data_IF_229530540661
#
_entry.id   IF_229530540661
#
_cell.length_a   1.000
_cell.length_b   1.000
_cell.length_c   1.000
_cell.angle_alpha   90.00
_cell.angle_beta   90.00
_cell.angle_gamma   90.00
#
_symmetry.space_group_name_H-M   'P 1'
#
loop_
_entity.id
_entity.type
_entity.pdbx_description
1 polymer ?
#
# COMPACT_ATOMS: atom_id res chain seq x y z
N UNK A 1 13.26 0.64 15.18
CA UNK A 1 13.06 0.77 14.05
C UNK A 1 11.16 0.50 14.16
N UNK A 2 11.18 0.76 13.06
CA UNK A 2 9.17 0.84 12.79
C UNK A 2 9.04 0.27 11.56
N UNK A 3 7.74 -0.38 11.87
CA UNK A 3 7.30 -1.44 10.98
C UNK A 3 6.19 -0.69 10.66
N UNK A 4 5.39 -0.79 9.19
CA UNK A 4 4.45 -0.82 9.02
C UNK A 4 3.93 -2.19 8.35
N UNK A 5 3.07 -2.70 9.14
CA UNK A 5 2.02 -3.89 9.04
C UNK A 5 1.40 -3.61 7.62
N UNK A 6 0.87 -4.87 6.78
CA UNK A 6 -0.21 -4.68 6.28
C UNK A 6 -1.60 -5.46 6.64
N UNK A 7 -2.68 -4.59 6.13
CA UNK A 7 -4.42 -5.14 6.76
C UNK A 7 -4.14 -6.91 6.92
N UNK A 8 -3.46 -7.68 5.56
CA UNK A 8 -3.14 -9.45 5.81
C UNK A 8 -2.58 -9.73 6.79
N UNK A 9 -1.58 -9.18 7.49
CA UNK A 9 -1.12 -9.44 8.74
C UNK A 9 -1.65 -9.33 9.91
N UNK A 10 -2.39 -8.42 9.91
CA UNK A 10 -3.02 -8.10 11.10
C UNK A 10 -3.73 -8.52 11.39
N UNK A 11 -4.48 -9.22 10.50
CA UNK A 11 -5.65 -10.16 10.23
C UNK A 11 -5.25 -11.47 11.00
N UNK A 12 -4.18 -11.99 10.74
CA UNK A 12 -3.62 -13.24 10.87
C UNK A 12 -3.57 -13.19 12.40
N UNK A 13 -2.45 -11.44 12.97
CA UNK A 13 -2.51 -11.55 14.00
C UNK A 13 -3.54 -11.57 15.24
N UNK A 14 -4.63 -10.78 14.35
CA UNK A 14 -6.14 -11.12 14.43
C UNK A 14 -6.59 -12.53 15.25
N UNK A 15 -6.61 -13.06 14.43
CA UNK A 15 -7.21 -14.64 14.34
C UNK A 15 -6.06 -15.73 15.10
N UNK A 16 -5.30 -15.21 15.48
CA UNK A 16 -4.08 -15.94 16.59
C UNK A 16 -3.18 -16.81 15.61
N UNK A 17 -2.70 -16.98 14.02
CA UNK A 17 -2.33 -17.14 13.26
C UNK A 17 -0.53 -16.82 13.34
N UNK A 18 -0.68 -15.48 13.66
CA UNK A 18 0.87 -14.74 13.58
C UNK A 18 0.90 -14.18 14.64
N UNK A 19 2.18 -14.01 15.58
CA UNK A 19 2.34 -13.81 16.45
C UNK A 19 3.73 -12.36 15.97
N UNK A 20 3.79 -11.10 16.18
CA UNK A 20 4.40 -9.88 16.21
C UNK A 20 5.54 -9.99 16.94
N UNK A 21 6.59 -10.22 16.42
CA UNK A 21 7.95 -10.62 16.90
C UNK A 21 8.25 -9.22 17.63
N UNK A 22 8.57 -8.92 19.04
CA UNK A 22 8.82 -7.84 20.20
C UNK A 22 10.31 -7.98 20.51
N UNK A 23 10.98 -6.81 20.56
CA UNK A 23 11.90 -6.47 21.46
C UNK A 23 11.59 -5.27 21.48
N UNK A 24 13.15 -4.76 22.51
CA UNK A 24 12.40 -3.01 22.94
C UNK A 24 12.40 -2.09 22.05
N UNK A 25 13.02 -1.98 20.87
CA UNK A 25 13.15 -1.13 19.78
C UNK A 25 12.10 -1.16 18.97
N UNK A 26 11.51 -2.01 18.54
CA UNK A 26 10.31 -2.73 17.26
C UNK A 26 9.27 -1.87 17.77
N UNK A 27 9.39 -1.19 16.38
CA UNK A 27 7.62 -0.40 16.85
C UNK A 27 6.56 -0.20 15.22
N UNK A 28 5.35 -1.16 15.82
CA UNK A 28 4.71 -1.01 14.55
C UNK A 28 3.92 0.32 14.32
N UNK A 29 3.22 0.47 13.48
CA UNK A 29 2.49 1.64 13.39
C UNK A 29 1.36 1.17 12.41
N UNK A 30 0.03 2.16 11.43
CA UNK A 30 -0.99 2.04 11.18
C UNK A 30 -1.13 2.94 10.24
N UNK A 31 -2.07 3.32 9.43
CA UNK A 31 -2.17 4.33 8.41
C UNK A 31 -3.73 4.67 8.68
N UNK A 32 -4.67 5.29 7.86
CA UNK A 32 -5.98 5.59 7.48
C UNK A 32 -6.35 4.39 6.99
N UNK A 33 -5.87 4.13 6.03
CA UNK A 33 -5.94 2.96 4.62
C UNK A 33 -6.37 1.58 5.55
N UNK A 34 -5.73 1.24 6.22
CA UNK A 34 -6.20 0.25 7.52
C UNK A 34 -7.48 0.47 7.56
N UNK A 35 -8.04 1.70 8.19
CA UNK A 35 -9.21 2.12 8.60
C UNK A 35 -10.16 2.31 7.60
N UNK A 36 -9.94 2.46 6.11
CA UNK A 36 -10.84 2.71 5.03
C UNK A 36 -11.02 0.99 4.71
N UNK A 37 -10.29 0.15 4.73
CA UNK A 37 -10.48 -1.10 4.43
C UNK A 37 -11.58 -1.43 4.78
N UNK A 38 -11.56 -1.50 6.46
CA UNK A 38 -12.39 -1.70 7.62
C UNK A 38 -13.47 -1.49 7.39
N UNK A 39 -13.41 -0.16 7.08
CA UNK A 39 -14.63 0.26 6.46
C UNK A 39 -15.52 -0.19 5.69
N UNK A 40 -14.51 -0.85 4.43
CA UNK A 40 -15.43 -1.71 3.40
C UNK A 40 -16.34 -3.18 3.30
N UNK A 41 -16.08 -3.46 5.25
CA UNK A 41 -16.89 -4.76 5.96
C UNK A 41 -17.94 -3.91 5.98
N UNK A 42 -18.88 -5.13 5.08
CA UNK A 42 -20.11 -4.79 5.67
C UNK A 42 -21.13 -4.55 6.92
N UNK A 43 -22.19 -3.69 7.01
CA UNK A 43 -22.17 -2.98 7.80
C UNK A 43 -22.79 -4.12 9.41
N UNK A 44 -23.12 -5.88 8.57
CA UNK A 44 -23.59 -6.38 9.48
C UNK A 44 -22.27 -6.73 10.16
N UNK A 45 -21.14 -6.42 10.31
CA UNK A 45 -19.98 -6.31 10.94
C UNK A 45 -19.74 -6.21 11.61
N UNK A 46 -20.82 -5.13 12.65
CA UNK A 46 -20.24 -4.00 13.74
C UNK A 46 -19.08 -4.46 15.21
N UNK A 47 -19.38 -5.69 15.45
CA UNK A 47 -18.49 -6.53 16.16
C UNK A 47 -16.99 -6.81 15.95
N UNK A 48 -16.96 -7.31 14.34
CA UNK A 48 -15.19 -7.37 14.00
C UNK A 48 -14.87 -6.22 13.78
N UNK A 49 -15.85 -5.16 13.45
CA UNK A 49 -15.13 -3.97 13.12
C UNK A 49 -14.26 -3.67 14.77
N UNK A 50 -15.30 -3.44 15.48
CA UNK A 50 -14.52 -3.37 17.18
C UNK A 50 -13.49 -3.93 17.31
N UNK A 51 -13.34 -5.41 16.96
CA UNK A 51 -12.08 -6.38 17.05
C UNK A 51 -11.26 -5.51 16.77
N UNK A 52 -11.25 -5.28 15.17
CA UNK A 52 -10.15 -4.83 14.38
C UNK A 52 -9.39 -3.43 14.97
N UNK A 53 -10.43 -2.41 15.09
CA UNK A 53 -9.47 -1.51 16.24
C UNK A 53 -8.95 -2.11 17.49
N UNK A 54 -9.46 -2.92 18.25
CA UNK A 54 -8.59 -3.20 19.40
C UNK A 54 -7.56 -4.03 19.19
N UNK A 55 -7.58 -4.62 17.59
CA UNK A 55 -6.34 -5.19 16.93
C UNK A 55 -5.11 -4.19 16.56
N UNK A 56 -5.67 -3.13 16.38
CA UNK A 56 -4.74 -2.15 15.50
C UNK A 56 -4.33 -1.61 16.37
N UNK A 57 -4.60 -0.70 17.46
CA UNK A 57 -4.40 -0.48 19.06
C UNK A 57 -3.60 -1.04 19.48
N UNK A 58 -3.64 -2.44 19.78
CA UNK A 58 -2.76 -3.07 20.35
C UNK A 58 -1.79 -3.80 19.54
N UNK A 59 -1.54 -3.76 18.42
CA UNK A 59 -0.36 -4.68 17.65
C UNK A 59 0.71 -3.03 17.94
N UNK A 60 -0.23 -1.60 17.19
CA UNK A 60 0.71 -0.49 16.89
C UNK A 60 1.01 0.68 18.41
N UNK A 61 0.42 0.07 19.15
CA UNK A 61 0.34 1.47 20.25
C UNK A 61 0.03 2.70 20.09
N UNK A 62 -1.08 2.59 18.89
CA UNK A 62 -1.62 3.84 18.59
C UNK A 62 -0.47 4.52 17.76
N UNK A 63 0.54 4.22 17.15
CA UNK A 63 1.43 4.56 16.24
C UNK A 63 0.96 4.82 14.73
N UNK A 64 0.56 5.99 14.53
CA UNK A 64 -0.40 6.61 13.61
C UNK A 64 0.54 7.63 12.73
N UNK A 65 0.64 6.99 11.53
CA UNK A 65 1.31 8.17 10.53
C UNK A 65 0.11 8.26 9.54
N UNK A 66 0.44 9.60 9.26
CA UNK A 66 -0.33 10.82 8.72
C UNK A 66 -0.21 11.54 7.24
N UNK A 67 0.00 11.58 6.50
CA UNK A 67 0.22 12.39 5.22
C UNK A 67 -0.36 13.68 5.34
N UNK A 68 0.62 14.59 4.87
CA UNK A 68 -0.01 16.09 4.50
C UNK A 68 -0.65 16.31 3.20
N UNK A 69 -0.86 17.48 2.62
CA UNK A 69 -1.87 17.41 0.94
C UNK A 69 -0.01 17.42 0.20
N UNK A 70 1.26 17.68 0.78
CA UNK A 70 1.99 17.28 -0.29
C UNK A 70 3.15 15.56 0.08
N UNK A 71 2.20 15.07 0.44
CA UNK A 71 2.77 13.76 0.86
C UNK A 71 3.77 13.11 1.67
N UNK A 72 3.89 14.10 2.64
CA UNK A 72 4.65 14.32 3.65
C UNK A 72 4.39 13.44 4.95
N UNK A 73 5.06 12.66 5.44
CA UNK A 73 4.77 11.34 6.45
C UNK A 73 5.22 11.95 7.83
N UNK A 74 4.60 11.80 8.21
CA UNK A 74 4.67 12.43 9.86
C UNK A 74 4.06 10.84 10.88
N UNK A 75 4.78 10.85 12.16
CA UNK A 75 4.09 10.13 12.65
C UNK A 75 3.46 10.38 14.08
N UNK A 76 2.21 10.46 14.88
CA UNK A 76 1.60 10.65 15.65
C UNK A 76 1.23 9.21 16.64
N UNK A 77 0.50 9.71 17.86
CA UNK A 77 -0.01 8.71 18.76
C UNK A 77 -1.39 9.26 18.43
N UNK A 78 -2.42 7.96 17.71
CA UNK A 78 -3.86 8.61 17.88
C UNK A 78 -4.31 6.96 17.90
N UNK A 79 -5.91 7.25 18.88
CA UNK A 79 -6.75 6.15 18.91
C UNK A 79 -7.26 5.62 17.26
N UNK A 80 -7.06 4.61 16.41
CA UNK A 80 -7.83 3.97 15.93
C UNK A 80 -8.99 3.99 15.76
N UNK A 81 -9.77 4.45 16.68
CA UNK A 81 -11.39 4.92 17.06
C UNK A 81 -11.86 5.97 16.50
N UNK A 82 -10.96 6.92 16.96
CA UNK A 82 -10.70 8.65 16.76
C UNK A 82 -10.92 8.61 14.69
N UNK A 83 -10.12 7.87 14.32
CA UNK A 83 -9.60 8.46 12.91
C UNK A 83 -10.59 7.70 12.17
N UNK A 84 -11.39 6.90 12.81
CA UNK A 84 -12.26 5.55 12.13
C UNK A 84 -13.60 6.02 12.14
N UNK A 85 -14.16 7.04 13.58
CA UNK A 85 -14.82 7.81 13.51
C UNK A 85 -15.56 9.48 12.36
N UNK A 86 -13.65 9.79 12.21
CA UNK A 86 -14.14 10.61 11.38
C UNK A 86 -13.59 10.44 9.96
N UNK A 87 -13.74 9.20 9.42
CA UNK A 87 -13.60 8.66 7.76
C UNK A 87 -15.25 7.99 7.92
N UNK A 88 -15.78 8.16 8.97
CA UNK A 88 -17.47 7.38 8.72
C UNK A 88 -17.88 8.50 8.62
N UNK A 89 -17.78 9.87 8.78
CA UNK A 89 -18.54 11.14 8.40
C UNK A 89 -19.34 11.10 7.45
N UNK A 90 -20.17 11.33 6.52
CA UNK A 90 -20.96 11.16 5.36
C UNK A 90 -19.96 12.14 4.40
N UNK A 91 -19.81 13.48 4.79
CA UNK A 91 -18.93 14.16 3.95
C UNK A 91 -17.67 12.82 3.44
N UNK A 92 -16.63 12.64 4.32
CA UNK A 92 -15.65 11.90 4.35
C UNK A 92 -15.82 10.59 3.23
N UNK A 93 -16.95 10.11 3.62
CA UNK A 93 -17.46 9.06 2.46
C UNK A 93 -17.76 9.80 1.05
N UNK A 94 -18.78 10.46 0.58
CA UNK A 94 -18.87 11.42 0.03
C UNK A 94 -17.75 11.76 -1.37
N UNK A 95 -16.63 12.28 -0.08
CA UNK A 95 -15.32 12.58 -0.67
C UNK A 95 -14.54 11.39 -1.25
N UNK A 96 -14.41 10.20 -0.92
CA UNK A 96 -13.65 9.38 -0.73
C UNK A 96 -14.63 8.48 -1.88
N UNK A 97 -15.28 8.76 -2.32
CA UNK A 97 -16.69 8.09 -3.09
C UNK A 97 -16.02 8.83 -4.51
N UNK A 98 -15.82 10.12 -4.46
CA UNK A 98 -15.63 11.03 -5.68
C UNK A 98 -13.91 10.58 -6.33
N UNK A 99 -13.16 10.40 -5.33
CA UNK A 99 -11.68 10.74 -5.88
C UNK A 99 -11.58 8.89 -5.96
N UNK A 100 -12.43 7.89 -5.48
CA UNK A 100 -12.33 6.59 -6.04
C UNK A 100 -12.87 6.32 -7.68
N UNK A 101 -13.82 7.37 -7.85
CA UNK A 101 -14.58 7.07 -9.37
C UNK A 101 -13.75 7.80 -10.28
N UNK A 102 -13.00 9.38 -9.59
CA UNK A 102 -11.82 9.79 -10.94
C UNK A 102 -10.58 8.72 -10.81
N UNK A 103 -9.74 8.08 -9.90
CA UNK A 103 -9.21 7.57 -10.24
C UNK A 103 -9.37 5.61 -11.25
N UNK A 104 -10.30 5.12 -10.42
CA UNK A 104 -11.03 3.99 -11.63
C UNK A 104 -11.20 4.27 -13.46
N UNK A 105 -10.88 5.88 -13.53
CA UNK A 105 -11.53 6.55 -14.92
C UNK A 105 -10.13 6.35 -15.16
N UNK A 106 -8.97 6.21 -14.58
CA UNK A 106 -7.30 6.74 -15.23
C UNK A 106 -7.27 5.66 -16.99
N UNK A 107 -6.95 6.81 -17.55
CA UNK A 107 -7.41 5.99 -18.92
C UNK A 107 -6.31 4.85 -19.72
N UNK A 108 -5.56 4.33 -18.58
CA UNK A 108 -4.74 3.15 -18.67
C UNK A 108 -4.95 2.27 -18.31
N UNK A 109 -6.00 2.70 -17.65
CA UNK A 109 -6.64 1.11 -16.62
C UNK A 109 -7.55 0.32 -17.73
N UNK A 110 -8.23 1.06 -18.83
CA UNK A 110 -9.17 0.51 -20.04
C UNK A 110 -8.33 0.26 -21.42
N UNK A 111 -6.89 0.74 -21.22
CA UNK A 111 -6.18 0.39 -22.38
C UNK A 111 -4.48 0.29 -22.24
N UNK A 112 -4.39 -0.87 -21.52
CA UNK A 112 -2.61 -0.39 -20.81
C UNK A 112 -2.01 -0.28 -21.92
N UNK A 113 -2.30 -0.52 -23.43
CA UNK A 113 -1.43 -0.52 -24.48
C UNK A 113 -1.02 0.93 -24.61
N UNK A 114 -2.03 2.07 -24.65
CA UNK A 114 -1.46 3.25 -25.04
C UNK A 114 -0.77 3.71 -23.82
N UNK A 115 -0.55 3.18 -22.81
CA UNK A 115 0.39 3.54 -21.71
C UNK A 115 2.40 3.01 -22.22
N UNK A 116 2.09 1.78 -22.51
CA UNK A 116 3.22 1.02 -23.35
C UNK A 116 3.66 1.51 -24.83
N UNK A 117 2.95 2.13 -25.57
CA UNK A 117 3.30 2.46 -26.48
C UNK A 117 3.92 4.22 -26.29
N UNK A 118 3.56 4.69 -25.31
CA UNK A 118 3.71 6.47 -24.64
C UNK A 118 5.10 6.14 -23.95
N UNK A 119 5.65 4.94 -23.59
CA UNK A 119 6.68 4.56 -22.55
C UNK A 119 7.49 4.09 -23.62
N UNK A 120 7.21 3.63 -25.14
CA UNK A 120 8.16 2.89 -25.95
C UNK A 120 8.65 1.64 -25.54
N UNK A 121 7.80 1.10 -24.86
CA UNK A 121 8.09 -0.80 -24.06
C UNK A 121 7.47 -1.40 -24.60
N UNK A 122 8.10 -2.59 -25.77
CA UNK A 122 8.24 -3.88 -25.99
C UNK A 122 7.27 -4.43 -25.39
N UNK A 123 6.18 -5.06 -25.46
CA UNK A 123 5.40 -6.28 -24.19
C UNK A 123 6.22 -7.57 -24.09
N UNK A 124 7.16 -7.80 -23.67
CA UNK A 124 8.00 -9.03 -23.44
C UNK A 124 7.52 -9.09 -21.83
N UNK A 125 7.25 -10.51 -21.42
CA UNK A 125 6.36 -10.96 -20.46
C UNK A 125 7.31 -10.44 -19.19
N UNK A 126 7.06 -9.37 -18.34
CA UNK A 126 8.10 -9.27 -17.34
C UNK A 126 7.71 -9.66 -16.04
N UNK A 127 6.51 -10.24 -16.20
CA UNK A 127 6.08 -11.09 -15.11
C UNK A 127 7.20 -12.11 -13.73
N UNK A 128 8.41 -12.51 -15.08
CA UNK A 128 9.69 -12.91 -14.16
C UNK A 128 10.60 -11.92 -13.44
N UNK A 129 10.82 -10.56 -13.80
CA UNK A 129 11.89 -9.86 -13.39
C UNK A 129 11.47 -9.85 -12.10
N UNK A 130 13.00 -9.52 -11.17
CA UNK A 130 13.10 -9.09 -9.35
C UNK A 130 12.99 -7.68 -10.44
N UNK A 131 12.81 -7.33 -8.90
CA UNK A 131 12.83 -5.88 -8.65
C UNK A 131 13.93 -4.96 -8.72
N UNK A 132 14.89 -5.47 -8.96
CA UNK A 132 15.96 -5.17 -9.13
C UNK A 132 16.74 -5.16 -10.74
N UNK A 133 15.88 -6.21 -11.72
CA UNK A 133 15.79 -6.03 -12.73
C UNK A 133 15.29 -5.20 -13.84
N UNK A 134 13.98 -5.22 -13.15
CA UNK A 134 12.74 -4.15 -13.83
C UNK A 134 13.81 -3.12 -13.60
N UNK A 135 14.10 -2.36 -12.14
CA UNK A 135 14.61 -1.11 -11.84
C UNK A 135 15.60 -0.86 -13.22
N UNK A 136 16.68 -1.66 -13.38
CA UNK A 136 17.88 -1.81 -14.54
C UNK A 136 17.37 -1.65 -15.96
N UNK A 137 16.36 -2.07 -15.94
CA UNK A 137 15.95 -1.97 -17.57
C UNK A 137 15.14 -1.03 -17.71
N UNK A 138 13.79 -0.31 -17.12
CA UNK A 138 12.72 0.23 -17.04
C UNK A 138 13.03 1.46 -16.46
N UNK A 139 13.73 1.68 -15.11
CA UNK A 139 13.42 2.64 -13.92
C UNK A 139 13.68 3.87 -14.65
N UNK A 140 14.55 4.31 -15.23
CA UNK A 140 14.69 5.87 -15.57
C UNK A 140 13.37 6.37 -16.29
N UNK A 141 13.09 5.76 -17.27
CA UNK A 141 11.94 5.95 -18.29
C UNK A 141 10.37 6.19 -17.08
N UNK A 142 10.13 4.87 -16.70
CA UNK A 142 9.41 4.76 -15.49
C UNK A 142 9.43 6.17 -14.55
N UNK A 143 10.57 6.07 -13.70
CA UNK A 143 10.39 7.46 -12.94
C UNK A 143 10.34 9.10 -13.97
N UNK A 144 10.79 9.11 -15.00
CA UNK A 144 10.72 10.75 -15.90
C UNK A 144 9.23 10.33 -15.69
N UNK A 145 8.75 9.22 -16.50
CA UNK A 145 7.32 9.66 -16.42
C UNK A 145 6.43 9.87 -15.68
N UNK A 146 6.74 9.00 -14.18
CA UNK A 146 5.98 9.32 -12.77
C UNK A 146 6.47 10.99 -12.96
N UNK A 147 7.64 11.26 -12.34
CA UNK A 147 7.75 12.78 -11.84
C UNK A 147 7.20 14.01 -13.04
N UNK A 148 7.08 13.54 -13.88
CA UNK A 148 6.55 14.48 -14.62
C UNK A 148 4.68 14.37 -14.59
N UNK A 149 3.98 13.24 -14.25
CA UNK A 149 2.63 13.45 -14.10
C UNK A 149 1.92 13.69 -12.85
N UNK A 150 3.19 12.92 -11.80
CA UNK A 150 2.41 12.90 -10.45
C UNK A 150 2.70 14.61 -9.42
N UNK A 151 1.80 15.20 -8.92
CA UNK A 151 1.79 16.04 -7.90
C UNK A 151 2.24 15.75 -6.47
N UNK A 152 2.00 14.62 -6.13
CA UNK A 152 2.45 14.16 -4.45
C UNK A 152 2.69 12.57 -4.56
N UNK A 153 3.90 13.02 -3.48
CA UNK A 153 4.22 11.52 -3.88
C UNK A 153 3.12 10.14 -3.27
N UNK A 154 1.92 10.63 -2.74
CA UNK A 154 1.13 9.46 -3.24
C UNK A 154 0.66 9.27 -4.33
N UNK A 155 0.68 10.14 -5.43
CA UNK A 155 0.28 10.35 -6.70
C UNK A 155 1.51 9.24 -6.95
N UNK A 156 2.88 9.03 -6.97
CA UNK A 156 3.92 8.77 -7.37
C UNK A 156 3.58 7.33 -7.34
N UNK A 157 3.49 6.74 -6.06
CA UNK A 157 3.09 5.37 -5.75
C UNK A 157 1.77 4.82 -6.79
N UNK A 158 1.03 5.23 -6.53
CA UNK A 158 -0.20 5.31 -7.30
C UNK A 158 -0.34 5.07 -8.81
N UNK A 159 0.70 5.87 -9.33
CA UNK A 159 1.41 5.78 -10.89
C UNK A 159 2.04 4.79 -10.89
N UNK A 160 2.63 4.39 -10.08
CA UNK A 160 3.69 3.45 -10.57
C UNK A 160 3.14 1.87 -10.41
N UNK A 161 2.33 1.48 -9.38
CA UNK A 161 1.68 0.54 -8.95
C UNK A 161 0.25 0.22 -10.51
N UNK A 162 -0.17 1.16 -11.28
CA UNK A 162 -0.95 1.47 -12.49
C UNK A 162 -0.10 0.80 -13.59
N UNK A 163 1.51 1.47 -13.60
CA UNK A 163 2.50 1.71 -14.47
C UNK A 163 2.78 0.22 -14.71
N UNK A 164 3.23 -0.75 -13.68
CA UNK A 164 3.84 -1.83 -13.52
C UNK A 164 2.46 -2.96 -13.91
N UNK A 165 1.16 -2.69 -13.14
CA UNK A 165 -0.09 -3.74 -13.68
C UNK A 165 0.27 -3.52 -15.12
N UNK A 166 -0.11 -2.66 -15.57
CA UNK A 166 -0.13 -2.06 -17.15
C UNK A 166 0.93 -3.14 -18.11
N UNK A 167 2.04 -3.02 -17.25
CA UNK A 167 3.18 -3.72 -18.21
C UNK A 167 3.33 -5.46 -17.75
N UNK A 168 2.21 -5.76 -16.73
CA UNK A 168 2.00 -7.47 -16.67
C UNK A 168 2.68 -7.77 -15.50
N UNK A 169 3.90 -6.63 -15.03
CA UNK A 169 4.47 -7.08 -14.09
C UNK A 169 3.93 -7.59 -12.05
N UNK A 170 4.08 -8.79 -11.96
CA UNK A 170 3.08 -9.45 -10.77
C UNK A 170 1.76 -9.06 -11.48
N UNK A 171 1.01 -9.02 -12.01
CA UNK A 171 -0.21 -8.11 -12.86
C UNK A 171 -1.80 -8.92 -11.53
N UNK A 172 -2.52 -8.59 -11.09
CA UNK A 172 -3.40 -9.07 -10.68
C UNK A 172 -4.35 -9.42 -11.88
N UNK A 173 -4.82 -10.46 -11.11
CA UNK A 173 -6.09 -11.67 -12.51
C UNK A 173 -6.84 -10.72 -12.42
N UNK A 174 -7.58 -10.12 -13.15
CA UNK A 174 -8.74 -8.77 -13.42
C UNK A 174 -9.74 -9.77 -13.46
N UNK A 175 -9.99 -9.08 -11.52
CA UNK A 175 -11.52 -9.39 -11.50
C UNK A 175 -12.43 -8.17 -10.90
N UNK A 176 -14.06 -8.12 -10.77
CA UNK A 176 -14.01 -7.43 -10.34
C UNK A 176 -14.00 -6.71 -8.84
N UNK A 177 -13.57 -5.23 -8.77
CA UNK A 177 -13.18 -4.30 -7.57
C UNK A 177 -11.68 -4.61 -7.51
N UNK A 178 -10.52 -5.10 -8.31
CA UNK A 178 -9.28 -5.47 -8.43
C UNK A 178 -8.77 -3.74 -8.51
N UNK A 179 -9.28 -2.70 -8.87
CA UNK A 179 -8.49 -1.53 -9.30
C UNK A 179 -8.81 -0.80 -7.35
N UNK A 180 -9.81 -1.60 -6.63
CA UNK A 180 -9.58 -0.69 -5.22
C UNK A 180 -8.38 -1.51 -3.97
N UNK A 181 -8.35 -2.88 -4.55
CA UNK A 181 -7.23 -3.51 -3.90
C UNK A 181 -5.85 -2.78 -4.18
N UNK A 182 -5.47 -2.49 -5.55
CA UNK A 182 -4.16 -1.83 -5.83
C UNK A 182 -4.26 -0.66 -5.50
N UNK A 183 -5.28 0.05 -4.75
CA UNK A 183 -5.02 1.10 -4.29
C UNK A 183 -4.58 1.63 -3.12
N UNK A 184 -5.35 0.07 -2.31
CA UNK A 184 -4.86 0.22 -0.64
C UNK A 184 -3.58 -0.15 -0.66
N UNK A 185 -3.04 -1.53 -1.49
CA UNK A 185 -1.45 -1.99 -1.92
C UNK A 185 -0.89 -0.99 -2.33
N UNK A 186 -0.71 0.03 -3.04
CA UNK A 186 -0.05 1.65 -3.29
C UNK A 186 0.26 2.48 -2.33
N UNK A 187 -0.91 2.62 -1.49
CA UNK A 187 -1.30 3.40 -0.01
C UNK A 187 -0.47 2.61 0.75
N UNK A 188 -0.59 1.80 1.22
CA UNK A 188 -0.08 0.50 1.53
C UNK A 188 1.77 1.04 2.41
N UNK A 189 1.78 0.69 0.46
CA UNK A 189 3.48 1.03 0.13
C UNK A 189 3.84 2.19 0.22
N UNK A 190 3.28 3.09 -0.01
CA UNK A 190 3.38 4.65 0.40
C UNK A 190 3.52 4.97 1.62
N UNK A 191 2.76 4.48 2.96
CA UNK A 191 2.87 4.41 4.60
C UNK A 191 4.12 4.69 4.94
N UNK A 192 4.02 2.77 4.43
CA UNK A 192 5.56 2.29 5.10
C UNK A 192 6.56 2.62 4.90
N UNK A 193 6.77 3.22 3.36
CA UNK A 193 7.75 4.01 3.31
C UNK A 193 7.88 5.53 4.15
N UNK A 194 7.78 5.63 4.74
CA UNK A 194 8.10 6.11 6.03
C UNK A 194 8.70 4.85 7.29
N UNK A 195 8.95 3.15 7.19
CA UNK A 195 9.12 3.06 8.52
C UNK A 195 10.31 1.93 7.44
N UNK A 196 10.92 1.38 8.59
CA UNK A 196 12.48 0.31 8.20
C UNK A 196 11.95 -0.65 7.15
N UNK A 197 10.80 -1.33 7.59
CA UNK A 197 10.27 -2.40 7.14
C UNK A 197 8.63 -2.32 6.76
N UNK A 198 8.08 -2.94 5.80
CA UNK A 198 6.85 -3.15 5.08
C UNK A 198 6.49 -4.57 5.17
N UNK A 199 5.69 -4.89 6.14
CA UNK A 199 5.31 -6.40 6.31
C UNK A 199 4.28 -7.30 5.56
N UNK A 200 4.01 -7.60 4.53
CA UNK A 200 3.19 -7.85 3.56
C UNK A 200 3.13 -9.21 3.02
N UNK A 201 2.22 -10.54 3.46
CA UNK A 201 2.40 -11.88 2.96
C UNK A 201 1.65 -11.91 1.44
N UNK A 202 0.90 -10.37 0.72
CA UNK A 202 1.09 -10.47 -0.79
C UNK A 202 2.12 -10.14 -1.08
N UNK A 203 2.17 -11.32 -2.14
CA UNK A 203 3.55 -11.21 -2.93
C UNK A 203 3.44 -10.08 -4.10
N UNK A 204 2.41 -9.53 -4.86
CA UNK A 204 2.26 -8.51 -5.64
C UNK A 204 2.26 -7.31 -5.27
N UNK A 205 1.76 -6.78 -4.25
CA UNK A 205 1.95 -6.01 -3.13
C UNK A 205 3.94 -5.89 -3.20
N UNK A 206 4.34 -7.08 -2.38
CA UNK A 206 5.72 -6.91 -1.85
C UNK A 206 6.71 -6.36 -2.86
N UNK A 207 6.32 -6.80 -4.09
CA UNK A 207 7.45 -6.85 -5.09
C UNK A 207 7.06 -5.50 -5.84
N UNK A 208 6.15 -5.34 -6.05
CA UNK A 208 5.47 -3.70 -6.43
C UNK A 208 5.95 -2.56 -6.13
N UNK A 209 5.94 -2.63 -3.99
CA UNK A 209 6.44 -1.91 -3.09
C UNK A 209 7.65 -1.87 -3.28
N UNK A 210 8.76 -2.93 -3.63
CA UNK A 210 9.90 -3.15 -3.48
C UNK A 210 10.70 -2.24 -4.55
N UNK A 211 9.59 -2.45 -6.47
CA UNK A 211 10.32 -1.57 -7.10
C UNK A 211 10.58 -0.24 -6.43
N UNK A 212 8.89 0.08 -5.72
CA UNK A 212 8.84 1.69 -5.63
C UNK A 212 10.25 2.11 -4.74
N UNK A 213 10.25 1.82 -3.61
CA UNK A 213 11.71 1.69 -2.95
C UNK A 213 13.03 2.30 -3.20
N UNK A 214 13.25 1.26 -4.86
CA UNK A 214 14.43 0.99 -5.29
C UNK A 214 14.32 2.50 -6.23
N UNK A 215 12.97 2.66 -6.98
CA UNK A 215 13.17 3.65 -7.82
C UNK A 215 13.28 5.21 -7.03
N UNK A 216 12.84 5.36 -6.09
CA UNK A 216 12.41 6.56 -5.54
C UNK A 216 13.29 6.43 -3.84
N UNK A 217 14.77 5.74 -4.22
CA UNK A 217 15.70 5.48 -3.30
C UNK A 217 15.45 5.95 -1.83
N UNK A 218 14.46 5.16 -1.34
CA UNK A 218 13.36 5.31 -0.36
C UNK A 218 14.20 3.37 0.64
N UNK A 219 14.44 3.36 1.65
CA UNK A 219 15.84 2.62 2.56
C UNK A 219 14.67 1.72 2.75
N UNK A 220 12.91 2.04 3.18
CA UNK A 220 12.27 0.62 3.69
C UNK A 220 12.47 -0.37 2.42
N UNK A 221 12.12 -1.87 3.20
CA UNK A 221 12.21 -3.01 2.57
C UNK A 221 11.16 -3.52 2.90
N UNK A 222 10.08 -3.93 1.99
CA UNK A 222 8.98 -4.75 1.37
C UNK A 222 9.50 -6.65 1.96
N UNK A 223 8.85 -7.15 2.44
CA UNK A 223 8.84 -8.60 3.55
C UNK A 223 8.12 -9.22 3.41
N UNK A 224 7.93 -10.25 3.35
CA UNK A 224 6.92 -11.52 4.18
C UNK A 224 7.15 -11.46 5.36
N UNK A 225 6.07 -12.09 6.13
CA UNK A 225 6.03 -12.63 7.75
C UNK A 225 7.35 -12.79 8.06
N UNK A 226 7.43 -14.39 7.46
CA UNK A 226 8.70 -15.25 7.48
C UNK A 226 10.10 -14.92 7.02
N UNK A 227 10.20 -14.18 6.43
CA UNK A 227 11.24 -12.98 6.11
C UNK A 227 11.38 -12.42 7.00
N UNK A 228 10.27 -11.65 7.40
CA UNK A 228 10.53 -10.67 8.89
C UNK A 228 10.72 -10.98 10.01
N UNK A 229 9.84 -12.35 10.26
CA UNK A 229 10.50 -13.12 11.72
C UNK A 229 12.09 -13.81 11.65
N UNK A 230 12.47 -13.98 10.78
CA UNK A 230 13.83 -14.10 10.77
C UNK A 230 14.99 -13.04 11.02
N UNK A 231 14.50 -11.76 10.69
CA UNK A 231 15.32 -10.75 11.50
C UNK A 231 15.13 -10.59 12.89
N UNK A 232 14.71 -11.41 13.71
CA UNK A 232 15.02 -11.40 15.33
C UNK A 232 15.37 -12.52 15.95
N UNK A 233 16.16 -13.79 14.90
CA UNK A 233 16.27 -14.62 15.18
C UNK A 233 17.79 -14.90 15.02
#
# INVERSE_FOLDING_TARGET
MYIYLDNNILIDYEDGKKRLPMNSETKYTYSYVHLLELQELKDTFIEKKSQRLQTIKKATQCRYILSDDKGKLALFEVDPSVIFSQINEPLAKMVQQTIHERISLWPFDKNPKLLMDKLNIEKKIINNYTPNDLVKEYGYIIHNFIEETSNSTTDMFLSLFNILDALGYWQDKAKCGSSMNRIYDAKHAYFASFCDYFVTDDKNTKNKANVAYKLFQNKTKAMSYEEFKNIFT
#
